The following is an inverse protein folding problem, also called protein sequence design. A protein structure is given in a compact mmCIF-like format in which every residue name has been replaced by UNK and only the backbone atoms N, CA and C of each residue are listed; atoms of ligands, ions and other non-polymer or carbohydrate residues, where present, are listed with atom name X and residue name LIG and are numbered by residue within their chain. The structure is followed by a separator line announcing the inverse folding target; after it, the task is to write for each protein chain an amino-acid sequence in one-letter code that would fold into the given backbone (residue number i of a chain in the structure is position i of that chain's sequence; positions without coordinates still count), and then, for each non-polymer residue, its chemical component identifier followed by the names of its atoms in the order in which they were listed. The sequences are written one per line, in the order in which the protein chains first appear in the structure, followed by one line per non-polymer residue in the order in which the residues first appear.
data_IF_312352633135
#
_entry.id   IF_312352633135
#
_cell.length_a   1.000
_cell.length_b   1.000
_cell.length_c   1.000
_cell.angle_alpha   90.00
_cell.angle_beta   90.00
_cell.angle_gamma   90.00
#
_symmetry.space_group_name_H-M   'P 1'
#
loop_
_entity.id
_entity.type
_entity.pdbx_description
1 polymer ?
#
# COMPACT_ATOMS: atom_id res chain seq x y z
N UNK A 1 2.51 7.76 6.85
CA UNK A 1 0.93 7.45 7.22
C UNK A 1 0.93 7.96 8.73
N UNK A 2 0.25 8.45 9.25
CA UNK A 2 0.53 8.38 10.74
C UNK A 2 -0.65 7.00 11.34
N UNK A 3 -0.17 6.52 12.74
CA UNK A 3 -0.42 5.52 12.99
C UNK A 3 -0.57 5.64 14.89
N UNK A 4 -1.00 5.34 15.23
CA UNK A 4 -0.82 4.83 16.63
C UNK A 4 -1.75 3.36 16.85
N UNK A 5 -1.12 2.88 17.83
CA UNK A 5 -2.08 1.61 18.34
C UNK A 5 -2.99 2.12 19.50
N UNK A 6 -4.15 2.01 18.98
CA UNK A 6 -5.43 2.64 19.89
C UNK A 6 -5.79 1.77 21.15
N UNK A 7 -6.06 0.39 21.03
CA UNK A 7 -6.10 -0.35 21.91
C UNK A 7 -4.64 -1.53 22.25
N UNK A 8 -4.14 -0.70 23.30
CA UNK A 8 -3.34 -1.19 24.12
C UNK A 8 -3.01 -2.77 24.33
N UNK A 9 -4.12 -3.60 24.56
CA UNK A 9 -4.31 -4.72 25.13
C UNK A 9 -4.00 -5.71 23.84
N UNK A 10 -4.15 -4.92 22.49
CA UNK A 10 -3.42 -5.60 21.34
C UNK A 10 -2.08 -6.18 21.80
N UNK A 11 -1.18 -5.78 22.34
CA UNK A 11 0.38 -6.11 22.66
C UNK A 11 -0.53 -6.94 24.37
N UNK A 12 0.10 -8.22 24.21
CA UNK A 12 -0.63 -9.61 25.19
C UNK A 12 1.08 -9.09 26.25
N UNK A 13 0.19 -9.53 27.83
CA UNK A 13 1.22 -9.48 28.76
C UNK A 13 2.37 -10.30 28.57
N UNK A 14 2.48 -11.82 27.89
CA UNK A 14 3.24 -12.83 27.68
C UNK A 14 3.98 -12.52 26.23
N UNK A 15 4.35 -11.48 25.81
CA UNK A 15 4.99 -10.52 24.72
C UNK A 15 6.46 -10.43 25.61
N UNK A 16 7.17 -10.40 25.33
CA UNK A 16 8.66 -9.73 26.07
C UNK A 16 8.45 -8.15 25.98
N UNK A 17 8.97 -7.20 26.80
CA UNK A 17 9.26 -6.02 27.33
C UNK A 17 7.65 -5.60 26.71
N UNK A 18 6.11 -6.01 26.95
CA UNK A 18 5.18 -5.63 26.72
C UNK A 18 4.46 -3.68 27.25
N UNK A 19 5.41 -3.71 28.91
CA UNK A 19 4.72 -2.18 28.75
C UNK A 19 4.99 -1.38 28.06
N UNK A 20 6.82 -1.70 27.71
CA UNK A 20 7.52 -1.02 27.10
C UNK A 20 6.97 -0.87 25.19
N UNK A 21 6.81 -1.76 24.69
CA UNK A 21 5.80 -1.94 23.57
C UNK A 21 4.14 -1.02 23.49
N UNK A 22 3.94 -0.86 24.49
CA UNK A 22 2.32 -0.31 24.53
C UNK A 22 2.81 1.30 24.80
N UNK A 23 3.82 1.20 25.84
CA UNK A 23 4.07 2.56 25.42
C UNK A 23 4.71 3.25 24.06
N UNK A 24 5.37 2.60 23.62
CA UNK A 24 5.94 3.04 22.58
C UNK A 24 4.98 3.05 21.40
N UNK A 25 3.73 1.61 21.34
CA UNK A 25 2.99 1.53 20.09
C UNK A 25 1.97 2.79 20.01
N UNK A 26 1.59 2.72 21.47
CA UNK A 26 0.10 3.82 22.24
C UNK A 26 0.73 5.41 21.26
N UNK A 27 1.79 5.51 21.06
CA UNK A 27 2.14 6.90 20.85
C UNK A 27 2.08 6.84 19.37
N UNK A 28 1.96 8.49 18.78
CA UNK A 28 1.58 8.83 17.83
C UNK A 28 2.96 8.90 16.88
N UNK A 29 3.04 8.49 15.74
CA UNK A 29 4.19 8.30 14.86
C UNK A 29 3.70 8.51 13.47
N UNK A 30 4.73 8.93 12.54
CA UNK A 30 4.75 8.98 11.25
C UNK A 30 5.26 7.57 10.61
N UNK A 31 4.98 6.61 9.99
CA UNK A 31 5.60 5.98 9.50
C UNK A 31 5.60 6.06 7.62
N UNK A 32 6.95 5.98 7.18
CA UNK A 32 7.12 6.17 5.74
C UNK A 32 7.27 3.90 5.34
N UNK A 33 6.62 4.42 4.18
CA UNK A 33 6.53 3.10 3.43
C UNK A 33 6.60 3.16 1.56
N UNK A 34 7.87 2.89 1.23
CA UNK A 34 8.71 2.96 -0.53
C UNK A 34 8.83 1.71 -0.74
N UNK A 35 8.32 1.88 -2.17
CA UNK A 35 7.83 0.86 -2.38
C UNK A 35 8.47 0.98 -4.00
N UNK A 36 8.81 -0.06 -4.69
CA UNK A 36 8.45 -0.52 -6.08
C UNK A 36 7.82 -1.48 -6.19
N UNK A 37 7.03 -1.50 -7.58
CA UNK A 37 5.79 -2.16 -8.10
C UNK A 37 5.80 -2.41 -9.47
N UNK A 38 5.08 -3.61 -10.11
CA UNK A 38 5.64 -4.27 -10.90
C UNK A 38 4.28 -5.12 -11.56
N UNK A 39 3.14 -4.13 -12.43
CA UNK A 39 1.90 -4.32 -12.79
C UNK A 39 1.71 -5.23 -13.64
N UNK A 40 0.41 -5.36 -13.87
CA UNK A 40 -0.29 -5.67 -15.21
C UNK A 40 -1.39 -4.99 -15.22
N UNK A 41 -1.51 -4.03 -16.39
CA UNK A 41 -3.04 -3.63 -16.49
C UNK A 41 -3.62 -3.98 -17.64
N UNK A 42 -4.76 -4.03 -17.62
CA UNK A 42 -6.06 -4.90 -18.61
C UNK A 42 -7.29 -2.97 -18.50
N UNK A 43 -7.25 -3.13 -19.82
CA UNK A 43 -8.24 -1.88 -20.14
C UNK A 43 -9.08 -2.36 -21.17
N UNK A 44 -10.42 -2.15 -20.53
CA UNK A 44 -11.89 -2.46 -21.39
C UNK A 44 -12.39 -1.09 -21.79
N UNK A 45 -12.53 -0.73 -23.23
CA UNK A 45 -13.06 0.73 -23.68
C UNK A 45 -14.24 0.86 -23.56
N UNK A 46 -15.36 1.61 -22.65
CA UNK A 46 -16.29 2.13 -22.89
C UNK A 46 -16.50 3.49 -23.33
N UNK A 47 -15.92 4.26 -24.07
CA UNK A 47 -15.97 5.34 -25.14
C UNK A 47 -14.42 5.20 -26.25
N UNK A 48 -14.78 5.83 -27.36
CA UNK A 48 -13.35 6.12 -28.12
C UNK A 48 -12.39 6.72 -27.49
N UNK A 49 -12.77 7.32 -26.23
CA UNK A 49 -11.75 8.06 -25.16
C UNK A 49 -11.43 7.39 -23.99
N UNK A 50 -12.36 6.75 -23.69
CA UNK A 50 -12.62 5.41 -21.94
C UNK A 50 -12.20 4.64 -22.11
N UNK A 51 -11.58 4.32 -21.01
CA UNK A 51 -11.09 3.05 -20.83
C UNK A 51 -11.35 2.84 -19.68
N UNK A 52 -12.37 2.04 -18.91
CA UNK A 52 -12.02 1.52 -18.10
C UNK A 52 -10.64 0.26 -17.22
N UNK A 53 -9.85 0.66 -16.34
CA UNK A 53 -8.61 0.02 -16.25
C UNK A 53 -8.68 -0.38 -14.95
N UNK A 54 -8.16 -1.62 -15.18
CA UNK A 54 -8.12 -2.49 -13.82
C UNK A 54 -6.04 -2.90 -13.62
N UNK A 55 -5.67 -2.81 -12.38
CA UNK A 55 -4.23 -3.14 -12.46
C UNK A 55 -3.91 -4.36 -11.73
N UNK A 56 -3.20 -5.00 -11.67
CA UNK A 56 -3.20 -5.69 -10.44
C UNK A 56 -1.23 -5.69 -10.25
N UNK A 57 -0.49 -5.41 -9.40
CA UNK A 57 0.88 -5.04 -8.98
C UNK A 57 1.28 -6.19 -7.73
N UNK A 58 2.74 -6.18 -8.12
CA UNK A 58 3.12 -6.96 -6.51
C UNK A 58 4.74 -6.13 -6.93
N UNK A 59 5.25 -6.24 -5.92
CA UNK A 59 6.12 -5.29 -5.44
C UNK A 59 7.22 -6.06 -4.24
N UNK A 60 8.30 -5.16 -4.00
CA UNK A 60 9.34 -4.82 -2.98
C UNK A 60 8.70 -3.55 -2.33
N UNK A 61 8.81 -3.60 -0.93
CA UNK A 61 8.86 -2.45 0.01
C UNK A 61 9.52 -2.08 1.32
N UNK A 62 10.18 -1.02 1.68
CA UNK A 62 10.72 -0.84 2.53
C UNK A 62 10.03 0.07 3.88
N UNK A 63 9.31 -0.67 4.98
CA UNK A 63 9.11 0.40 6.25
C UNK A 63 10.00 1.15 7.37
N UNK A 64 10.05 2.08 7.39
CA UNK A 64 10.99 3.08 8.00
C UNK A 64 10.69 2.75 10.15
N UNK A 65 9.52 2.31 10.12
CA UNK A 65 9.16 2.68 11.38
C UNK A 65 8.44 0.76 11.81
N UNK A 66 8.69 0.36 12.88
CA UNK A 66 8.02 -0.67 13.75
C UNK A 66 6.99 -0.28 14.12
N UNK A 67 5.65 -1.45 14.33
CA UNK A 67 4.43 -1.43 15.51
C UNK A 67 4.40 -2.85 15.59
N UNK A 68 3.30 -2.62 16.38
CA UNK A 68 2.69 -4.35 16.66
C UNK A 68 1.94 -5.37 15.98
N UNK A 69 2.03 -4.77 14.48
CA UNK A 69 1.53 -5.20 13.54
C UNK A 69 2.83 -5.76 12.38
N UNK A 70 4.21 -4.82 12.03
CA UNK A 70 4.90 -5.31 11.22
C UNK A 70 6.18 -4.63 11.59
N UNK A 71 6.97 -5.96 11.40
CA UNK A 71 8.28 -4.85 11.50
C UNK A 71 8.97 -4.11 10.91
N UNK A 72 9.55 -3.43 11.50
CA UNK A 72 10.92 -2.53 10.83
C UNK A 72 11.52 -3.44 9.08
N UNK A 73 11.77 -2.76 8.08
CA UNK A 73 12.49 -3.26 7.28
C UNK A 73 12.05 -3.73 5.96
N UNK A 74 12.59 -4.47 5.25
CA UNK A 74 12.01 -5.15 4.20
C UNK A 74 10.63 -5.74 4.61
N UNK A 75 10.17 -5.50 3.16
CA UNK A 75 8.28 -6.20 2.89
C UNK A 75 8.22 -6.39 1.42
N UNK A 76 6.73 -6.80 1.67
CA UNK A 76 6.22 -7.37 -0.03
C UNK A 76 5.28 -6.50 -0.01
N UNK A 77 5.25 -5.68 -1.27
CA UNK A 77 3.79 -4.97 -1.53
C UNK A 77 2.55 -5.76 -2.67
N UNK A 78 1.26 -5.96 -2.06
CA UNK A 78 0.55 -6.54 -3.31
C UNK A 78 -0.42 -5.67 -3.78
N UNK A 79 -1.01 -4.76 -4.79
CA UNK A 79 -2.08 -3.97 -4.73
C UNK A 79 -2.79 -4.24 -5.77
N UNK A 80 -4.50 -4.04 -5.77
CA UNK A 80 -5.35 -4.15 -6.86
C UNK A 80 -5.93 -2.50 -7.22
N UNK A 81 -5.59 -2.16 -8.00
CA UNK A 81 -6.07 -0.81 -8.88
C UNK A 81 -7.46 -1.10 -9.89
N UNK A 82 -7.96 0.01 -9.76
CA UNK A 82 -9.25 0.23 -10.69
C UNK A 82 -9.85 1.98 -10.94
N UNK A 83 -10.11 1.92 -12.06
CA UNK A 83 -10.19 3.62 -12.03
C UNK A 83 -10.90 3.36 -13.54
N UNK A 84 -10.51 4.90 -14.03
CA UNK A 84 -10.93 5.04 -15.74
C UNK A 84 -9.61 5.75 -16.27
N UNK A 85 -8.97 5.52 -17.39
CA UNK A 85 -8.26 6.34 -17.97
C UNK A 85 -9.02 7.13 -19.47
N UNK A 86 -9.05 8.26 -19.58
CA UNK A 86 -9.10 9.37 -20.55
C UNK A 86 -8.17 9.78 -21.52
N UNK A 87 -8.33 9.26 -22.45
CA UNK A 87 -7.38 10.12 -23.14
C UNK A 87 -7.67 11.32 -23.24
N UNK A 88 -6.50 12.17 -23.05
CA UNK A 88 -6.90 13.79 -23.26
C UNK A 88 -6.18 14.52 -24.74
N UNK A 89 -5.01 13.89 -24.56
CA UNK A 89 -4.56 13.99 -26.25
C UNK A 89 -3.91 12.80 -26.96
N UNK A 90 -2.96 12.88 -28.45
CA UNK A 90 -2.71 11.81 -28.97
C UNK A 90 -1.95 10.94 -27.88
N UNK A 91 -1.89 9.75 -27.88
CA UNK A 91 -1.02 8.79 -27.25
C UNK A 91 -0.74 9.51 -25.56
N UNK A 92 -1.88 10.62 -24.72
CA UNK A 92 -1.87 11.27 -23.26
C UNK A 92 -3.03 10.75 -22.81
N UNK A 93 -2.63 10.34 -21.36
CA UNK A 93 -4.00 9.48 -20.85
C UNK A 93 -3.64 9.79 -19.58
N UNK A 94 -4.85 10.43 -19.14
CA UNK A 94 -4.71 10.42 -17.55
C UNK A 94 -5.83 9.58 -16.72
N UNK A 95 -5.58 9.28 -15.88
CA UNK A 95 -5.89 7.88 -14.73
C UNK A 95 -6.48 8.32 -13.62
N UNK A 96 -7.68 8.04 -13.26
CA UNK A 96 -8.25 8.56 -12.08
C UNK A 96 -9.06 6.91 -11.78
N UNK A 97 -8.50 7.00 -10.13
CA UNK A 97 -8.81 5.48 -9.50
C UNK A 97 -8.63 5.59 -7.86
N UNK A 98 -9.05 3.80 -7.68
CA UNK A 98 -8.68 3.77 -6.47
C UNK A 98 -7.91 2.60 -6.16
N UNK A 99 -7.04 2.07 -5.15
CA UNK A 99 -6.65 0.85 -5.08
C UNK A 99 -7.05 0.36 -3.41
N UNK A 100 -7.14 -1.29 -3.79
CA UNK A 100 -7.15 -1.69 -2.35
C UNK A 100 -5.49 -3.32 -2.54
N UNK A 101 -4.80 -2.30 -1.64
CA UNK A 101 -3.05 -3.19 -1.39
C UNK A 101 -3.33 -3.90 -0.30
N UNK A 102 -2.01 -4.77 0.50
CA UNK A 102 -1.35 -5.38 1.60
C UNK A 102 0.02 -5.45 1.39
N UNK A 103 0.80 -4.85 2.66
CA UNK A 103 1.81 -4.75 3.03
C UNK A 103 2.06 -6.43 3.89
N UNK A 104 2.96 -6.85 3.69
CA UNK A 104 3.95 -7.76 5.10
C UNK A 104 5.14 -7.81 5.07
N UNK A 105 5.33 -8.75 5.92
CA UNK A 105 7.35 -9.36 5.44
C UNK A 105 7.14 -11.00 5.41
N UNK A 106 6.29 -11.55 4.55
CA UNK A 106 5.92 -13.01 4.61
C UNK A 106 6.26 -13.50 5.74
N UNK A 107 6.21 -13.57 6.65
CA UNK A 107 6.99 -14.23 7.91
C UNK A 107 8.26 -13.97 8.27
N UNK A 108 9.15 -13.66 7.22
CA UNK A 108 10.95 -13.09 7.18
C UNK A 108 10.98 -12.56 8.87
N UNK A 109 10.29 -11.77 9.43
CA UNK A 109 10.45 -10.91 10.63
C UNK A 109 8.92 -11.04 11.43
N UNK A 110 8.90 -10.87 12.78
CA UNK A 110 8.23 -10.91 13.63
C UNK A 110 8.14 -9.37 14.37
N UNK A 111 7.03 -8.62 14.42
CA UNK A 111 5.58 -9.42 14.01
C UNK A 111 5.12 -8.94 12.88
N UNK A 112 4.96 -9.55 12.25
CA UNK A 112 3.87 -9.44 10.54
C UNK A 112 2.37 -9.94 10.79
N UNK A 113 1.53 -9.18 11.18
CA UNK A 113 0.12 -9.06 10.53
C UNK A 113 -0.25 -8.13 9.59
N UNK A 114 0.92 -7.20 8.96
CA UNK A 114 0.33 -6.40 7.67
C UNK A 114 -0.01 -5.58 8.13
N UNK A 115 -0.84 -4.77 7.01
CA UNK A 115 -1.45 -3.41 6.60
C UNK A 115 -1.98 -4.00 5.25
N UNK A 116 -2.91 -3.22 5.42
CA UNK A 116 -4.38 -2.89 4.47
C UNK A 116 -3.91 -1.69 3.78
N UNK A 117 -4.04 -1.33 2.39
CA UNK A 117 -3.77 0.33 1.91
C UNK A 117 -4.83 0.53 1.49
N UNK A 118 -5.68 1.35 1.34
CA UNK A 118 -7.20 1.96 0.45
C UNK A 118 -6.12 3.87 0.20
N UNK A 119 -6.32 3.24 -1.21
CA UNK A 119 -5.88 4.72 -1.65
C UNK A 119 -6.51 4.97 -3.08
N UNK A 120 -6.53 6.84 -3.26
CA UNK A 120 -6.99 7.22 -4.52
C UNK A 120 -5.79 7.63 -5.26
N UNK A 121 -6.26 7.28 -6.49
CA UNK A 121 -5.23 7.34 -7.38
C UNK A 121 -4.82 8.42 -8.91
N UNK A 122 -4.25 9.13 -8.98
CA UNK A 122 -4.27 9.77 -10.13
C UNK A 122 -3.26 9.85 -10.88
N UNK A 123 -2.99 9.27 -12.20
CA UNK A 123 -2.00 8.88 -13.35
C UNK A 123 -1.86 9.91 -14.31
N UNK A 124 -0.84 9.99 -15.18
CA UNK A 124 -0.52 10.57 -16.50
C UNK A 124 0.28 9.06 -17.11
N UNK A 125 -0.26 8.81 -18.57
CA UNK A 125 0.56 7.71 -19.12
C UNK A 125 0.58 8.08 -20.46
N UNK A 126 2.02 8.04 -21.37
CA UNK A 126 1.92 8.72 -22.74
C UNK A 126 2.36 7.12 -23.41
N UNK A 127 1.60 7.16 -24.56
CA UNK A 127 1.92 5.74 -25.23
C UNK A 127 3.36 6.15 -26.36
N UNK A 128 4.58 5.35 -26.30
CA UNK A 128 5.25 5.60 -26.84
C UNK A 128 5.26 4.58 -28.01
N UNK A 129 5.47 5.46 -29.65
CA UNK A 129 5.38 4.74 -30.50
C UNK A 129 7.31 3.83 -31.14
#
# INVERSE_FOLDING_TARGET
MNHQLLNEQFVTPDEENYQDKRTEFTKEKIMNLYALEFGFAVKKQITAKLDFQTTLSLGFSVIDKRTERLAKGFTFIENLSFGFSHETFSNSFIYLGTNFGHVSNLNFQKPNNGYNILGLEVGYSYALN
#
